data_IF_895069761672
#
_entry.id   IF_895069761672
#
_cell.length_a   1.000
_cell.length_b   1.000
_cell.length_c   1.000
_cell.angle_alpha   90.00
_cell.angle_beta   90.00
_cell.angle_gamma   90.00
#
_symmetry.space_group_name_H-M   'P 1'
#
loop_
_entity.id
_entity.type
_entity.pdbx_description
1 polymer ?
#
# COMPACT_ATOMS: atom_id res chain seq x y z
N UNK A 1 8.40 -7.44 16.77
CA UNK A 1 8.96 -6.87 15.45
C UNK A 1 10.11 -7.05 15.04
N UNK A 2 10.89 -7.59 14.24
CA UNK A 2 12.34 -7.31 14.02
C UNK A 2 13.07 -5.55 14.06
N UNK A 3 13.57 -6.01 14.79
CA UNK A 3 14.56 -4.33 14.92
C UNK A 3 15.56 -4.42 13.80
N UNK A 4 15.93 -5.77 13.45
CA UNK A 4 17.22 -5.84 12.83
C UNK A 4 17.42 -6.02 11.50
N UNK A 5 17.40 -4.75 10.54
CA UNK A 5 17.03 -4.79 8.69
C UNK A 5 17.69 -5.97 8.11
N UNK A 6 18.78 -6.55 8.42
CA UNK A 6 19.25 -8.00 8.07
C UNK A 6 18.70 -8.77 7.75
N UNK A 7 17.54 -9.22 8.88
CA UNK A 7 16.64 -10.10 8.75
C UNK A 7 15.12 -10.07 7.99
N UNK A 8 14.93 -9.33 7.44
CA UNK A 8 13.74 -8.81 6.65
C UNK A 8 14.23 -8.38 5.13
N UNK A 9 13.27 -8.75 4.39
CA UNK A 9 13.44 -8.40 2.88
C UNK A 9 13.96 -7.09 2.84
N UNK A 10 14.82 -6.46 2.34
CA UNK A 10 15.31 -5.40 1.95
C UNK A 10 15.23 -5.30 0.08
N UNK A 11 14.56 -3.84 -0.41
CA UNK A 11 15.21 -3.49 -1.68
C UNK A 11 14.36 -4.29 -2.69
N UNK A 12 13.03 -4.58 -2.08
CA UNK A 12 12.36 -5.18 -3.33
C UNK A 12 11.40 -4.13 -3.75
N UNK A 13 11.46 -4.74 -5.06
CA UNK A 13 10.94 -4.09 -6.22
C UNK A 13 9.78 -4.67 -6.91
N UNK A 14 8.57 -4.50 -6.68
CA UNK A 14 7.45 -4.94 -7.23
C UNK A 14 6.66 -3.96 -8.26
N UNK A 15 6.70 -4.19 -9.81
CA UNK A 15 6.85 -3.02 -10.40
C UNK A 15 5.92 -3.36 -11.35
N UNK A 16 4.96 -2.51 -12.60
CA UNK A 16 4.47 -3.40 -13.48
C UNK A 16 3.94 -4.20 -13.62
N UNK A 17 3.70 -4.76 -13.07
CA UNK A 17 2.32 -6.27 -12.65
C UNK A 17 0.81 -5.73 -13.04
N UNK A 18 0.56 -6.57 -13.91
CA UNK A 18 -0.82 -7.32 -13.80
C UNK A 18 -1.22 -7.99 -12.50
N UNK A 19 -1.95 -8.05 -11.66
CA UNK A 19 -2.28 -8.90 -10.49
C UNK A 19 -4.03 -8.81 -10.43
N UNK A 20 -4.44 -9.66 -10.77
CA UNK A 20 -5.79 -10.14 -10.76
C UNK A 20 -6.11 -11.64 -10.82
N UNK A 21 -7.65 -11.53 -10.43
CA UNK A 21 -8.19 -13.36 -9.66
C UNK A 21 -7.36 -14.08 -9.10
N UNK A 22 -6.94 -13.45 -7.77
CA UNK A 22 -6.19 -13.60 -7.04
C UNK A 22 -7.11 -14.31 -5.49
N UNK A 23 -6.63 -15.17 -5.10
CA UNK A 23 -7.51 -15.24 -3.47
C UNK A 23 -8.70 -15.68 -4.09
N UNK A 24 -9.21 -16.35 -4.84
CA UNK A 24 -10.30 -17.34 -5.16
C UNK A 24 -10.80 -18.69 -4.57
N UNK A 25 -9.67 -18.99 -3.75
CA UNK A 25 -10.23 -20.35 -2.99
C UNK A 25 -9.93 -20.24 -1.61
N UNK A 26 -9.06 -19.27 -1.43
CA UNK A 26 -8.52 -18.43 0.24
C UNK A 26 -8.93 -17.34 0.37
N UNK A 27 -10.32 -16.54 0.56
CA UNK A 27 -11.06 -15.26 0.49
C UNK A 27 -9.91 -14.11 1.39
N UNK A 28 -8.93 -14.94 2.58
CA UNK A 28 -8.40 -14.14 3.26
C UNK A 28 -7.28 -13.33 2.36
N UNK A 29 -6.73 -13.78 1.48
CA UNK A 29 -5.60 -13.75 0.73
C UNK A 29 -5.57 -11.93 0.04
N UNK A 30 -4.29 -11.83 0.30
CA UNK A 30 -4.27 -10.39 -0.17
C UNK A 30 -3.78 -10.38 -1.88
N UNK A 31 -4.11 -9.18 -3.00
CA UNK A 31 -3.61 -9.09 -4.37
C UNK A 31 -1.60 -8.98 -3.87
N UNK A 32 -1.38 -8.57 -2.84
CA UNK A 32 0.24 -7.70 -2.80
C UNK A 32 0.01 -7.54 -1.54
N UNK A 33 1.02 -8.96 -0.46
CA UNK A 33 1.48 -8.22 0.70
C UNK A 33 2.73 -8.37 0.71
N UNK A 34 3.47 -7.53 1.52
CA UNK A 34 4.96 -6.71 2.00
C UNK A 34 5.03 -6.79 3.31
N UNK A 35 4.69 -7.84 4.23
CA UNK A 35 4.30 -7.95 5.85
C UNK A 35 5.57 -7.07 6.29
N UNK A 36 6.52 -7.77 6.32
CA UNK A 36 7.92 -6.89 6.86
C UNK A 36 9.26 -6.56 6.32
N UNK A 37 8.85 -5.70 5.33
CA UNK A 37 9.95 -5.11 4.61
C UNK A 37 10.50 -3.79 4.57
N UNK A 38 11.62 -3.18 4.56
CA UNK A 38 12.46 -2.04 4.27
C UNK A 38 12.63 -1.18 2.94
N UNK A 39 12.73 -0.59 2.03
CA UNK A 39 13.03 0.19 1.54
C UNK A 39 12.27 -0.61 -0.01
N UNK A 40 10.80 -0.35 -0.11
CA UNK A 40 10.33 -1.77 -0.88
C UNK A 40 9.39 -1.18 -1.68
N UNK A 41 9.69 -1.09 -2.97
CA UNK A 41 8.77 -0.22 -4.15
C UNK A 41 7.28 -1.09 -4.31
N UNK A 42 6.60 -0.37 -4.52
CA UNK A 42 5.32 -0.83 -5.05
C UNK A 42 4.89 -0.05 -6.01
N UNK A 43 5.19 -0.09 -7.12
CA UNK A 43 5.04 1.09 -8.45
C UNK A 43 4.14 0.54 -9.90
N UNK A 44 3.48 1.18 -10.07
CA UNK A 44 2.69 1.34 -11.39
C UNK A 44 2.14 -0.19 -11.42
N UNK A 45 1.65 -1.46 -10.63
CA UNK A 45 0.64 -1.98 -10.99
C UNK A 45 -0.78 -1.84 -11.25
N UNK A 46 -1.26 -2.83 -11.80
CA UNK A 46 -2.84 -3.10 -12.02
C UNK A 46 -3.02 -4.10 -10.77
N UNK A 47 -3.98 -3.73 -10.05
CA UNK A 47 -4.09 -4.85 -9.38
C UNK A 47 -5.84 -4.64 -9.62
N UNK A 48 -6.77 -6.17 -9.72
CA UNK A 48 -8.00 -6.42 -9.54
C UNK A 48 -8.43 -7.59 -9.29
N UNK A 49 -9.63 -7.66 -9.12
CA UNK A 49 -10.25 -8.81 -8.93
C UNK A 49 -9.95 -9.77 -7.70
N UNK A 50 -9.48 -8.69 -6.55
CA UNK A 50 -9.07 -9.46 -4.92
C UNK A 50 -10.04 -9.53 -4.41
N UNK A 51 -10.08 -10.60 -3.53
CA UNK A 51 -10.75 -10.97 -2.55
C UNK A 51 -10.84 -10.24 -1.32
N UNK A 52 -10.15 -9.65 -0.74
CA UNK A 52 -9.59 -8.53 0.00
C UNK A 52 -9.08 -7.67 0.10
N UNK A 53 -8.41 -6.98 0.45
CA UNK A 53 -7.12 -5.85 0.34
C UNK A 53 -6.72 -6.39 -1.15
N UNK A 54 -6.12 -4.96 -1.47
CA UNK A 54 -5.24 -5.33 -2.98
C UNK A 54 -4.09 -4.91 -2.77
N UNK A 55 -2.89 -3.78 -1.69
CA UNK A 55 -1.98 -3.71 -1.19
C UNK A 55 -1.96 -4.19 0.12
N UNK A 56 -1.26 -5.35 0.60
CA UNK A 56 -0.80 -4.68 2.49
C UNK A 56 0.40 -4.46 2.67
N UNK A 57 0.80 -3.18 3.39
CA UNK A 57 1.97 -3.22 3.50
C UNK A 57 2.42 -2.90 4.91
N UNK A 58 2.81 -4.29 5.42
CA UNK A 58 3.63 -3.71 6.68
C UNK A 58 2.38 -5.40 7.71
N UNK A 59 3.46 -5.57 9.17
CA UNK A 59 2.49 -6.47 9.78
C UNK A 59 2.95 -6.08 10.93
N UNK A 60 2.16 -6.81 11.92
CA UNK A 60 2.31 -6.44 13.52
C UNK A 60 1.43 -5.13 13.97
N UNK A 61 1.19 -4.99 15.39
CA UNK A 61 0.24 -4.07 15.63
C UNK A 61 0.87 -2.99 16.46
N UNK A 62 2.32 -2.54 15.86
CA UNK A 62 2.93 -1.90 17.04
C UNK A 62 3.38 -0.42 16.65
N UNK A 63 3.43 0.78 17.20
CA UNK A 63 3.53 1.98 16.96
C UNK A 63 5.35 2.33 17.24
N UNK A 64 5.74 1.64 17.99
CA UNK A 64 7.56 1.45 17.74
C UNK A 64 8.07 1.04 17.07
N UNK A 65 9.05 1.79 16.75
CA UNK A 65 9.77 2.03 15.58
C UNK A 65 10.70 0.36 15.32
N UNK A 66 10.51 -0.10 14.15
CA UNK A 66 11.15 -1.38 13.82
C UNK A 66 11.92 -1.50 12.40
N UNK A 67 12.06 -2.86 12.16
CA UNK A 67 12.92 -2.55 10.94
C UNK A 67 12.41 -2.19 9.55
N UNK A 68 10.85 -2.22 9.78
CA UNK A 68 10.22 -1.54 8.24
C UNK A 68 10.46 -0.05 8.59
N UNK A 69 10.93 0.52 7.26
CA UNK A 69 11.27 1.43 6.74
C UNK A 69 11.70 1.98 5.45
N UNK A 70 11.52 3.43 4.96
CA UNK A 70 11.39 3.60 3.82
C UNK A 70 11.23 2.85 2.14
N UNK A 71 9.96 2.31 2.73
CA UNK A 71 8.54 2.28 1.70
C UNK A 71 8.22 3.03 1.07
N UNK A 72 7.59 2.67 -0.58
CA UNK A 72 7.21 3.73 -1.31
C UNK A 72 5.87 2.47 -2.18
N UNK A 73 4.49 3.29 -2.04
CA UNK A 73 3.38 2.56 -2.93
C UNK A 73 2.98 3.92 -3.95
N UNK A 74 3.25 4.12 -4.63
CA UNK A 74 2.87 4.67 -5.51
C UNK A 74 2.37 4.48 -7.16
N UNK A 75 1.73 5.43 -7.71
CA UNK A 75 0.88 4.95 -9.41
C UNK A 75 0.32 3.83 -9.32
N UNK A 76 0.03 3.49 -8.46
CA UNK A 76 -0.74 1.87 -8.45
C UNK A 76 -2.36 1.96 -8.95
N UNK A 77 -2.41 1.06 -9.90
CA UNK A 77 -4.46 1.55 -10.53
C UNK A 77 -4.81 0.32 -9.06
N UNK A 78 -5.58 0.33 -8.82
CA UNK A 78 -6.16 -0.33 -7.94
C UNK A 78 -8.05 -0.33 -8.49
N UNK A 79 -8.52 -1.23 -8.45
CA UNK A 79 -9.71 -1.36 -9.00
C UNK A 79 -10.34 -2.77 -8.24
N UNK A 80 -11.99 -2.72 -8.43
CA UNK A 80 -12.49 -4.43 -8.27
C UNK A 80 -11.74 -5.21 -6.95
N UNK A 81 -11.57 -4.59 -5.65
CA UNK A 81 -11.18 -5.07 -4.36
C UNK A 81 -12.15 -5.48 -3.47
N UNK A 82 -11.96 -6.21 -2.38
CA UNK A 82 -12.84 -6.56 -1.57
C UNK A 82 -14.19 -7.40 -1.64
N UNK A 83 -13.82 -8.59 -2.70
CA UNK A 83 -14.66 -9.30 -3.05
C UNK A 83 -15.96 -10.00 -2.34
N UNK A 84 -14.92 -10.56 -1.47
CA UNK A 84 -15.46 -11.50 -0.31
C UNK A 84 -15.61 -10.83 1.38
N UNK A 85 -14.33 -10.31 1.04
CA UNK A 85 -13.95 -9.20 2.75
C UNK A 85 -14.65 -8.50 2.88
N UNK A 86 -14.88 -7.98 4.09
CA UNK A 86 -14.22 -6.77 4.98
C UNK A 86 -13.10 -6.47 5.60
N UNK A 87 -13.12 -5.58 6.39
CA UNK A 87 -11.93 -4.68 6.97
C UNK A 87 -10.74 -4.77 6.28
N UNK A 88 -10.71 -3.97 5.04
CA UNK A 88 -9.70 -3.94 3.81
C UNK A 88 -10.02 -2.44 3.63
N UNK A 89 -8.72 -2.11 2.40
CA UNK A 89 -8.69 -1.22 1.86
C UNK A 89 -8.37 -1.62 0.31
N UNK A 90 -7.88 -0.47 -0.62
CA UNK A 90 -7.39 -0.52 -1.61
C UNK A 90 -5.50 -0.59 -1.62
N UNK A 91 -5.51 -0.05 -0.63
CA UNK A 91 -4.07 0.14 0.07
C UNK A 91 -4.31 0.28 1.86
N UNK A 92 -4.02 -0.82 2.30
CA UNK A 92 -3.62 -1.12 3.72
C UNK A 92 -2.19 -1.11 4.41
N UNK A 93 -2.04 -0.79 5.41
CA UNK A 93 -0.80 -0.65 6.34
C UNK A 93 -1.20 -1.00 8.07
N UNK A 94 0.04 -1.22 8.36
CA UNK A 94 -0.15 -1.85 9.70
C UNK A 94 1.47 -1.40 10.58
N UNK A 95 1.74 -0.92 11.67
CA UNK A 95 2.57 -1.01 12.58
C UNK A 95 3.65 0.44 11.48
N UNK A 96 4.31 0.72 12.32
CA UNK A 96 5.38 2.18 12.36
C UNK A 96 6.34 1.78 11.61
N UNK A 97 6.61 2.52 10.15
CA UNK A 97 6.89 2.58 8.95
C UNK A 97 7.69 3.71 8.72
N UNK A 98 8.70 4.48 9.24
CA UNK A 98 9.28 5.82 9.54
C UNK A 98 9.79 5.74 7.56
N UNK A 99 9.66 6.99 7.08
CA UNK A 99 9.63 7.28 5.78
C UNK A 99 9.22 6.27 4.37
N UNK A 100 8.05 5.87 4.97
CA UNK A 100 7.05 5.39 4.12
C UNK A 100 6.04 6.21 3.36
N UNK A 101 5.82 6.07 1.86
CA UNK A 101 5.09 7.20 1.30
C UNK A 101 4.03 6.66 0.15
N UNK A 102 3.05 6.65 0.57
CA UNK A 102 1.55 6.31 -0.20
C UNK A 102 1.29 7.68 -1.11
N UNK A 103 1.53 7.16 -2.13
CA UNK A 103 1.32 8.69 -3.09
C UNK A 103 0.57 8.16 -4.50
N UNK A 104 0.35 9.49 -5.29
CA UNK A 104 -0.26 9.16 -6.85
C UNK A 104 -0.96 8.03 -7.13
N UNK A 105 -1.48 6.94 -6.32
CA UNK A 105 -2.37 5.77 -6.44
C UNK A 105 -3.69 6.36 -6.90
N UNK A 106 -4.31 5.17 -7.81
CA UNK A 106 -5.87 5.77 -8.16
C UNK A 106 -6.52 4.21 -7.49
N UNK A 107 -7.50 4.30 -6.52
CA UNK A 107 -8.14 3.51 -5.93
C UNK A 107 -9.51 3.72 -6.30
N UNK A 108 -10.44 2.64 -6.88
CA UNK A 108 -11.65 2.89 -7.68
C UNK A 108 -12.43 1.68 -7.54
N UNK A 109 -14.12 1.82 -7.57
CA UNK A 109 -14.83 0.72 -8.38
C UNK A 109 -14.43 -0.85 -7.17
N UNK A 110 -14.72 -0.47 -5.68
CA UNK A 110 -14.78 -1.39 -4.87
C UNK A 110 -16.25 -2.63 -4.88
N UNK A 111 -15.81 -3.78 -4.50
CA UNK A 111 -16.80 -4.55 -4.52
C UNK A 111 -17.73 -4.51 -2.82
N UNK A 112 -19.09 -4.88 -3.11
CA UNK A 112 -19.55 -4.25 -1.72
C UNK A 112 -20.20 -5.91 -1.57
N UNK A 113 -19.56 -7.23 -0.84
CA UNK A 113 -20.20 -8.27 -0.66
C UNK A 113 -21.27 -7.85 0.70
N UNK A 114 -22.25 -8.11 0.32
CA UNK A 114 -23.39 -7.99 1.34
C UNK A 114 -23.92 -9.47 2.06
N UNK A 115 -22.74 -9.83 1.95
CA UNK A 115 -22.70 -11.20 3.21
C UNK A 115 -21.90 -11.16 4.05
N UNK A 116 -20.88 -10.35 3.63
CA UNK A 116 -19.74 -10.63 4.71
C UNK A 116 -20.55 -9.38 6.05
N UNK A 117 -19.38 -9.93 7.12
CA UNK A 117 -19.94 -9.86 8.61
C UNK A 117 -20.18 -8.15 8.91
N UNK A 118 -19.02 -7.50 8.50
CA UNK A 118 -19.79 -6.02 8.22
C UNK A 118 -19.29 -5.20 7.05
N UNK A 119 -20.46 -5.51 6.12
CA UNK A 119 -20.19 -5.39 4.75
C UNK A 119 -19.78 -3.57 4.55
N UNK A 120 -20.22 -2.94 5.53
CA UNK A 120 -19.82 -1.15 5.06
C UNK A 120 -18.31 -1.14 5.80
N UNK A 121 -17.44 -2.42 6.42
CA UNK A 121 -16.36 -1.87 6.79
C UNK A 121 -15.38 -2.17 5.72
N UNK A 122 -14.63 -1.06 4.62
CA UNK A 122 -14.18 -0.96 3.60
C UNK A 122 -13.63 0.15 3.38
N UNK A 123 -12.23 0.48 2.90
CA UNK A 123 -11.91 1.85 2.71
C UNK A 123 -11.05 2.03 1.24
N UNK A 124 -11.11 3.07 1.05
CA UNK A 124 -9.89 3.61 -0.25
C UNK A 124 -8.29 3.22 0.34
N UNK A 125 -8.28 3.73 1.30
CA UNK A 125 -7.08 4.20 2.06
C UNK A 125 -7.36 3.64 3.80
N UNK A 126 -6.49 2.55 4.12
CA UNK A 126 -6.63 2.74 5.72
C UNK A 126 -5.01 2.32 6.23
N UNK A 127 -4.83 3.29 7.32
CA UNK A 127 -3.93 3.30 8.12
C UNK A 127 -4.19 2.43 9.18
N UNK A 128 -4.38 0.79 9.87
CA UNK A 128 -4.50 0.48 11.06
C UNK A 128 -3.80 0.17 12.25
N UNK A 129 -3.51 -0.36 12.44
CA UNK A 129 -3.21 -0.43 14.15
C UNK A 129 -1.90 -0.38 14.27
N UNK A 130 -1.26 0.37 14.85
CA UNK A 130 0.10 1.39 14.87
C UNK A 130 0.98 1.69 14.09
N UNK A 131 0.32 1.94 12.59
CA UNK A 131 0.87 2.69 11.75
C UNK A 131 0.97 3.96 12.28
N UNK A 132 2.26 4.59 11.50
CA UNK A 132 2.91 5.66 12.24
C UNK A 132 4.38 6.03 11.50
N UNK A 133 4.47 7.03 10.96
CA UNK A 133 5.09 7.45 10.30
C UNK A 133 5.09 7.65 9.09
N UNK A 134 3.78 7.18 8.41
CA UNK A 134 3.62 7.34 7.15
C UNK A 134 3.08 8.72 6.58
N UNK A 135 2.95 8.80 5.43
CA UNK A 135 2.93 9.90 4.51
C UNK A 135 1.59 9.76 3.53
N UNK A 136 0.75 9.59 3.27
CA UNK A 136 -0.15 9.44 2.39
C UNK A 136 -1.01 10.92 1.50
N UNK A 137 -0.44 11.01 0.44
CA UNK A 137 -0.66 12.01 -0.39
C UNK A 137 -1.06 11.62 -1.72
N UNK A 138 -1.59 12.89 -1.95
CA UNK A 138 -1.83 13.10 -3.82
C UNK A 138 -2.38 11.53 -4.17
N UNK A 139 -3.52 10.54 -3.24
CA UNK A 139 -4.25 9.63 -3.91
C UNK A 139 -5.29 10.11 -4.75
N UNK A 140 -5.69 10.10 -5.65
CA UNK A 140 -7.02 9.74 -6.52
C UNK A 140 -7.45 8.90 -5.86
N UNK A 141 -9.05 8.84 -5.30
CA UNK A 141 -9.71 7.69 -5.07
C UNK A 141 -11.08 8.30 -5.55
N UNK A 142 -12.01 7.19 -5.51
CA UNK A 142 -13.82 7.44 -6.50
C UNK A 142 -14.48 8.69 -4.75
N UNK A 143 -14.16 8.05 -4.06
CA UNK A 143 -14.52 8.41 -2.70
C UNK A 143 -13.78 8.87 -1.68
N UNK A 144 -14.08 9.97 -0.73
CA UNK A 144 -13.09 9.94 0.49
C UNK A 144 -13.36 8.39 1.98
N UNK A 145 -13.80 7.40 1.65
CA UNK A 145 -13.81 6.65 2.96
C UNK A 145 -12.47 6.10 3.31
N UNK A 146 -11.60 6.82 4.06
CA UNK A 146 -10.63 6.77 4.17
C UNK A 146 -10.32 5.57 6.34
N UNK A 147 -10.01 5.51 6.49
CA UNK A 147 -9.54 5.03 8.43
C UNK A 147 -8.45 5.28 8.76
N UNK A 148 -8.25 5.77 10.26
CA UNK A 148 -6.97 5.79 10.71
C UNK A 148 -7.45 5.43 11.92
N UNK A 149 -7.33 3.85 12.16
CA UNK A 149 -7.53 3.07 13.56
C UNK A 149 -5.95 2.87 14.24
N UNK A 150 -6.14 3.30 15.63
CA UNK A 150 -5.92 2.80 16.74
C UNK A 150 -3.85 3.70 16.08
N UNK A 151 -4.01 4.25 15.11
CA UNK A 151 -2.58 4.89 14.51
C UNK A 151 -1.66 5.23 15.91
N UNK A 152 -0.73 5.38 15.14
CA UNK A 152 0.67 5.81 16.33
C UNK A 152 0.56 7.24 15.48
N UNK A 153 1.96 8.08 16.12
CA UNK A 153 2.51 9.33 15.90
C UNK A 153 2.95 9.65 14.14
N UNK A 154 2.97 10.96 13.72
CA UNK A 154 3.38 11.54 12.99
C UNK A 154 2.71 10.74 11.58
N UNK A 155 1.87 10.49 11.19
CA UNK A 155 1.52 9.98 9.91
C UNK A 155 0.56 11.68 9.47
N UNK A 156 1.47 11.42 8.28
CA UNK A 156 0.31 13.22 7.41
C UNK A 156 -0.38 12.27 6.53
N UNK A 157 -1.28 12.75 5.96
CA UNK A 157 -2.47 13.32 5.28
C UNK A 157 -2.91 14.03 4.59
N UNK A 158 -2.37 14.25 3.21
CA UNK A 158 -2.43 15.39 2.26
C UNK A 158 -3.40 14.96 0.95
N UNK A 159 -4.23 15.44 0.40
CA UNK A 159 -4.88 15.82 -0.51
C UNK A 159 -5.08 14.23 -1.41
N UNK A 160 -5.91 13.75 -0.48
CA UNK A 160 -6.67 12.29 -0.83
C UNK A 160 -8.10 12.48 -1.50
N UNK A 161 -8.21 11.76 -2.39
CA UNK A 161 -10.11 11.92 -2.85
C UNK A 161 -10.65 12.00 -4.62
N UNK A 162 -10.92 12.30 -4.63
CA UNK A 162 -11.52 12.76 -6.16
C UNK A 162 -11.30 14.05 -6.69
N UNK A 163 -11.17 15.01 -5.38
CA UNK A 163 -10.64 16.40 -5.95
C UNK A 163 -8.92 16.39 -6.95
N UNK A 164 -8.27 15.21 -6.17
CA UNK A 164 -6.77 14.91 -6.80
C UNK A 164 -6.67 15.22 -8.59
N UNK A 165 -5.65 15.42 -8.79
CA UNK A 165 -5.84 16.01 -9.80
C UNK A 165 -5.64 15.31 -11.25
N UNK A 166 -6.53 14.93 -12.23
CA UNK A 166 -6.61 14.01 -13.29
C UNK A 166 -5.32 13.30 -14.21
N UNK A 167 -4.37 14.08 -13.78
CA UNK A 167 -3.43 13.72 -14.03
C UNK A 167 -2.62 12.62 -13.46
N UNK A 168 -2.68 12.44 -12.21
CA UNK A 168 -2.36 10.81 -11.56
C UNK A 168 -3.20 9.85 -11.98
N UNK A 169 -4.51 10.00 -12.25
CA UNK A 169 -5.35 9.00 -13.22
C UNK A 169 -4.78 8.59 -14.45
N UNK A 170 -3.96 9.42 -14.82
CA UNK A 170 -3.55 8.97 -16.23
C UNK A 170 -1.81 8.49 -16.45
N UNK A 171 -1.24 8.85 -15.25
CA UNK A 171 0.15 8.19 -14.80
C UNK A 171 -0.30 6.74 -14.03
N UNK A 172 -1.18 6.86 -13.58
CA UNK A 172 -1.52 5.53 -12.51
C UNK A 172 -1.17 3.97 -13.34
N UNK A 173 -0.63 2.78 -13.00
CA UNK A 173 -0.88 1.43 -13.37
C UNK A 173 -0.02 1.12 -13.93
N UNK A 174 -0.17 0.40 -14.95
CA UNK A 174 1.12 -0.07 -16.21
C UNK A 174 1.69 0.74 -16.91
N UNK A 175 2.89 0.91 -17.07
CA UNK A 175 3.70 1.31 -18.07
C UNK A 175 4.55 0.69 -19.04
N UNK A 176 4.13 0.60 -20.04
CA UNK A 176 4.98 -0.26 -21.01
C UNK A 176 7.21 -0.18 -21.30
N UNK A 177 6.92 1.02 -20.89
CA UNK A 177 8.28 1.46 -21.03
C UNK A 177 8.89 2.21 -19.94
N UNK A 178 8.11 1.17 -18.85
CA UNK A 178 8.80 1.28 -16.99
C UNK A 178 10.58 1.11 -16.75
N UNK A 179 11.11 2.34 -16.73
CA UNK A 179 12.91 1.78 -16.52
C UNK A 179 13.10 1.27 -14.92
N UNK A 180 12.56 0.11 -14.84
CA UNK A 180 12.62 -0.40 -13.56
C UNK A 180 14.02 -0.94 -13.22
N UNK A 181 15.25 -1.08 -13.83
CA UNK A 181 16.73 -0.76 -13.07
C UNK A 181 16.42 0.84 -13.00
N UNK A 182 15.78 1.82 -13.06
CA UNK A 182 16.14 3.13 -12.36
C UNK A 182 15.61 3.07 -11.04
N UNK A 183 14.69 2.16 -11.30
CA UNK A 183 14.05 2.22 -9.48
C UNK A 183 14.84 1.31 -8.44
N UNK A 184 15.45 -0.02 -9.39
CA UNK A 184 16.53 -0.14 -7.96
C UNK A 184 17.57 0.16 -7.69
N UNK A 185 18.27 1.21 -8.92
CA UNK A 185 19.21 2.45 -8.06
C UNK A 185 18.56 3.65 -7.37
N UNK A 186 17.30 3.91 -7.04
CA UNK A 186 16.60 4.78 -6.44
C UNK A 186 16.57 4.84 -4.70
N UNK A 187 16.55 2.93 -5.18
CA UNK A 187 16.69 2.21 -3.34
C UNK A 187 17.83 1.98 -3.00
N UNK A 188 18.94 2.05 -3.91
CA UNK A 188 20.59 2.06 -3.36
C UNK A 188 21.20 3.55 -2.75
N UNK A 189 20.40 4.06 -3.52
CA UNK A 189 20.91 6.03 -2.91
C UNK A 189 20.21 5.77 -1.43
N UNK A 190 19.01 5.63 -1.29
CA UNK A 190 18.77 6.07 -0.03
C UNK A 190 19.31 5.23 1.42
N UNK A 191 19.96 4.18 0.78
CA UNK A 191 20.89 3.19 1.92
C UNK A 191 21.80 3.85 2.55
N UNK A 192 21.54 4.35 4.13
CA UNK A 192 22.35 5.10 4.68
C UNK A 192 24.13 4.45 3.95
N UNK A 193 24.77 5.23 3.56
CA UNK A 193 26.35 4.40 2.96
C UNK A 193 27.09 3.93 4.58
N UNK A 194 27.76 2.89 4.43
CA UNK A 194 27.75 2.00 5.95
C UNK A 194 28.85 2.80 6.05
N UNK A 195 28.85 3.31 7.08
CA UNK A 195 29.55 3.75 8.02
C UNK A 195 30.85 2.87 8.50
N UNK A 196 32.56 3.34 7.89
CA UNK A 196 33.45 2.72 7.58
C UNK A 196 33.65 1.86 9.13
#
# INVERSE_FOLDING_TARGET
MPSDRRVICDGLVIANNTVHNVATEDWGTLGICCGVVSNCIIAHNEIYDVSYSAINLGWGWTQSVNAMYGNEVYRNYIHHYARHEYDCAGIYTLSAQPKTFITENVVEKIYHPTYAHDPNHWFYLYCDEGSSFITVKDNWTEGEKFLQNANGPCNTWENNGPQVHDSIRANAGIRPNLDIPNLRKQIQTRKPKKQP
#
